data_IF_137677169941
#
_entry.id   IF_137677169941
#
_cell.length_a   1.000
_cell.length_b   1.000
_cell.length_c   1.000
_cell.angle_alpha   90.00
_cell.angle_beta   90.00
_cell.angle_gamma   90.00
#
_symmetry.space_group_name_H-M   'P 1'
#
loop_
_entity.id
_entity.type
_entity.pdbx_description
1 polymer ?
#
# COMPACT_ATOMS: atom_id res chain seq x y z
N UNK A 1 -55.25 9.15 -45.94
CA UNK A 1 -53.91 9.54 -46.01
C UNK A 1 -53.40 10.69 -45.18
N UNK A 2 -52.53 10.15 -43.93
CA UNK A 2 -51.60 11.35 -43.23
C UNK A 2 -50.96 10.17 -42.16
N UNK A 3 -49.93 9.47 -42.55
CA UNK A 3 -48.67 8.73 -41.96
C UNK A 3 -48.28 9.78 -41.00
N UNK A 4 -48.38 9.11 -39.74
CA UNK A 4 -47.25 9.54 -38.55
C UNK A 4 -46.88 8.47 -37.27
N UNK A 5 -45.50 8.47 -37.26
CA UNK A 5 -44.99 7.42 -36.40
C UNK A 5 -44.50 7.97 -34.99
N UNK A 6 -44.47 6.85 -34.13
CA UNK A 6 -43.63 6.58 -32.57
C UNK A 6 -43.84 7.61 -31.89
N UNK A 7 -43.76 7.51 -30.73
CA UNK A 7 -42.45 6.93 -30.09
C UNK A 7 -43.37 6.61 -28.26
N UNK A 8 -43.03 5.38 -27.90
CA UNK A 8 -43.06 5.22 -26.25
C UNK A 8 -42.39 5.27 -25.54
N UNK A 9 -42.68 6.31 -24.48
CA UNK A 9 -41.77 7.16 -23.79
C UNK A 9 -41.32 6.04 -22.06
N UNK A 10 -39.84 5.78 -22.36
CA UNK A 10 -39.46 4.81 -21.15
C UNK A 10 -39.29 6.09 -20.16
N UNK A 11 -39.73 5.35 -18.86
CA UNK A 11 -40.08 5.70 -17.86
C UNK A 11 -38.20 5.79 -17.05
N UNK A 12 -37.42 7.10 -17.04
CA UNK A 12 -36.11 6.86 -16.61
C UNK A 12 -36.57 7.51 -14.85
N UNK A 13 -36.57 6.68 -13.84
CA UNK A 13 -36.57 6.56 -12.59
C UNK A 13 -34.95 7.25 -12.34
N UNK A 14 -34.58 8.61 -11.69
CA UNK A 14 -33.40 9.10 -11.76
C UNK A 14 -33.57 8.78 -10.14
N UNK A 15 -32.36 8.31 -9.73
CA UNK A 15 -32.37 7.95 -7.86
C UNK A 15 -31.00 9.34 -8.10
N UNK A 16 -31.46 10.53 -6.96
CA UNK A 16 -30.88 11.19 -6.71
C UNK A 16 -29.82 11.19 -5.80
N UNK A 17 -28.34 10.60 -6.40
CA UNK A 17 -27.16 10.70 -5.03
C UNK A 17 -26.94 11.57 -4.76
N UNK A 18 -27.27 11.88 -3.52
CA UNK A 18 -27.07 13.00 -2.75
C UNK A 18 -25.57 12.81 -2.31
N UNK A 19 -24.56 13.31 -3.27
CA UNK A 19 -23.63 13.42 -2.99
C UNK A 19 -22.85 14.63 -2.30
N UNK A 20 -22.43 14.64 -1.01
CA UNK A 20 -22.10 15.70 0.13
C UNK A 20 -21.35 16.34 -0.10
N UNK A 21 -21.96 17.44 -0.42
CA UNK A 21 -21.31 19.07 -1.04
C UNK A 21 -20.47 19.67 0.10
N UNK A 22 -18.96 19.15 -0.01
CA UNK A 22 -17.98 20.20 0.38
C UNK A 22 -17.43 20.86 -1.22
N UNK A 23 -18.65 21.86 -0.81
CA UNK A 23 -18.61 22.98 -1.70
C UNK A 23 -17.08 23.85 -1.83
N UNK A 24 -16.02 23.34 -1.73
CA UNK A 24 -14.37 24.96 -1.96
C UNK A 24 -15.20 25.95 -2.87
N UNK A 25 -15.82 26.92 -2.07
CA UNK A 25 -16.12 28.47 -2.88
C UNK A 25 -14.71 28.94 -3.32
N UNK A 26 -14.38 29.16 -4.40
CA UNK A 26 -13.42 29.62 -4.93
C UNK A 26 -12.78 29.09 -6.25
N UNK A 27 -12.86 29.71 -7.44
CA UNK A 27 -12.44 29.70 -8.73
C UNK A 27 -10.23 30.37 -9.11
N UNK A 28 -9.95 30.19 -7.86
CA UNK A 28 -8.66 30.84 -7.46
C UNK A 28 -7.93 30.13 -6.06
N UNK A 29 -7.40 29.11 -6.08
CA UNK A 29 -6.52 29.14 -4.75
C UNK A 29 -7.00 27.60 -3.77
N UNK A 30 -7.88 26.62 -4.48
CA UNK A 30 -7.99 25.68 -3.17
C UNK A 30 -7.32 24.66 -3.32
N UNK A 31 -6.73 23.64 -2.50
CA UNK A 31 -6.32 22.50 -2.64
C UNK A 31 -6.78 21.75 -4.21
N UNK A 32 -5.13 21.03 -4.53
CA UNK A 32 -5.32 20.94 -6.07
C UNK A 32 -4.10 19.89 -6.14
N UNK A 33 -3.71 18.87 -6.97
CA UNK A 33 -2.97 18.47 -7.84
C UNK A 33 -2.91 18.62 -8.84
N UNK A 34 -1.75 19.11 -10.04
CA UNK A 34 -1.95 18.60 -11.01
C UNK A 34 -0.83 17.87 -11.61
N UNK A 35 -1.03 16.62 -12.18
CA UNK A 35 -0.25 15.83 -12.87
C UNK A 35 -0.13 16.22 -14.35
N UNK A 36 1.12 16.20 -14.67
CA UNK A 36 1.76 16.09 -16.14
C UNK A 36 2.45 15.30 -16.76
N UNK A 37 2.22 14.87 -18.27
CA UNK A 37 2.61 14.08 -18.90
C UNK A 37 4.79 14.27 -19.35
N UNK A 38 4.84 15.45 -19.31
CA UNK A 38 6.16 15.87 -18.80
C UNK A 38 6.85 15.72 -18.06
N UNK A 39 8.33 16.16 -17.18
CA UNK A 39 9.08 16.71 -16.59
C UNK A 39 8.85 18.29 -16.56
N UNK A 40 9.24 19.16 -15.60
CA UNK A 40 9.17 20.40 -15.10
C UNK A 40 7.75 21.10 -15.71
N UNK A 41 6.67 20.65 -15.26
CA UNK A 41 5.12 20.75 -15.50
C UNK A 41 4.57 21.04 -16.56
N UNK A 42 5.36 20.45 -17.91
CA UNK A 42 4.81 20.58 -19.33
C UNK A 42 4.19 19.48 -19.40
N UNK A 43 3.58 19.77 -20.98
CA UNK A 43 2.90 18.71 -21.70
C UNK A 43 1.50 18.61 -21.33
N UNK A 44 0.77 17.64 -22.02
CA UNK A 44 -0.71 17.41 -21.20
C UNK A 44 -1.05 17.17 -19.66
N UNK A 45 -2.09 17.54 -18.69
CA UNK A 45 -2.39 17.90 -17.59
C UNK A 45 -3.70 17.34 -17.04
N UNK A 46 -3.36 16.70 -16.23
CA UNK A 46 -4.70 16.48 -15.29
C UNK A 46 -4.59 16.98 -13.98
N UNK A 47 -5.74 17.75 -13.77
CA UNK A 47 -6.12 18.38 -12.22
C UNK A 47 -7.25 17.55 -11.58
N UNK A 48 -6.93 17.42 -10.17
CA UNK A 48 -7.00 16.42 -9.11
C UNK A 48 -7.17 17.18 -7.88
N UNK A 49 -8.96 17.25 -7.37
CA UNK A 49 -8.90 17.52 -6.03
C UNK A 49 -9.29 16.67 -4.99
N UNK A 50 -8.74 17.10 -3.93
CA UNK A 50 -8.94 16.22 -2.19
C UNK A 50 -10.22 15.40 -2.24
N UNK A 51 -10.23 14.39 -2.14
CA UNK A 51 -10.96 13.08 -2.08
C UNK A 51 -11.26 12.15 -3.36
N UNK A 52 -10.81 12.85 -4.75
CA UNK A 52 -10.41 11.83 -5.56
C UNK A 52 -9.87 10.80 -5.59
N UNK A 53 -10.78 9.70 -6.26
CA UNK A 53 -9.90 7.97 -6.29
C UNK A 53 -9.92 7.54 -8.00
N UNK A 54 -8.75 7.54 -8.29
CA UNK A 54 -8.49 6.74 -9.36
C UNK A 54 -8.02 5.41 -9.39
N UNK A 55 -8.67 4.31 -9.52
CA UNK A 55 -8.10 3.11 -9.17
C UNK A 55 -7.65 2.51 -10.48
N UNK A 56 -7.98 3.17 -12.00
CA UNK A 56 -7.48 2.92 -12.87
C UNK A 56 -7.13 4.22 -13.85
N UNK A 57 -5.78 4.41 -14.29
CA UNK A 57 -5.43 5.42 -14.57
C UNK A 57 -5.29 5.26 -16.37
N UNK A 58 -5.66 3.87 -16.76
CA UNK A 58 -5.86 3.44 -18.46
C UNK A 58 -7.45 4.00 -19.01
N UNK A 59 -8.21 4.56 -18.04
CA UNK A 59 -9.59 5.12 -17.99
C UNK A 59 -9.52 6.57 -18.04
N UNK A 60 -8.38 7.24 -17.34
CA UNK A 60 -8.15 8.91 -17.35
C UNK A 60 -7.23 9.27 -18.75
N UNK A 61 -7.47 10.40 -19.35
CA UNK A 61 -7.26 11.37 -20.10
C UNK A 61 -5.85 12.72 -19.87
N UNK A 62 -5.22 12.96 -20.18
CA UNK A 62 -4.87 14.20 -19.79
C UNK A 62 -5.55 15.41 -20.48
N UNK A 63 -5.46 16.60 -20.26
CA UNK A 63 -5.86 17.43 -21.34
C UNK A 63 -5.71 17.75 -23.03
N UNK A 64 -4.59 17.05 -23.39
CA UNK A 64 -4.67 17.20 -24.99
C UNK A 64 -4.79 15.43 -25.30
N UNK A 65 -6.01 14.70 -24.51
CA UNK A 65 -6.27 13.24 -25.21
C UNK A 65 -5.42 12.42 -24.81
N UNK A 66 -4.41 12.25 -24.45
CA UNK A 66 -3.09 11.26 -24.47
C UNK A 66 -3.70 10.66 -22.74
N UNK A 67 -3.48 9.03 -22.73
CA UNK A 67 -3.81 8.48 -21.71
C UNK A 67 -2.90 8.72 -20.85
N UNK A 68 -3.16 8.79 -19.35
CA UNK A 68 -2.61 9.25 -17.92
C UNK A 68 -1.81 7.92 -17.67
N UNK A 69 -1.79 6.54 -17.96
CA UNK A 69 -1.32 5.64 -17.25
C UNK A 69 0.23 5.77 -17.41
N UNK A 70 1.14 5.09 -16.86
CA UNK A 70 2.58 5.00 -17.20
C UNK A 70 3.34 6.31 -17.73
N UNK A 71 2.37 7.18 -17.42
CA UNK A 71 2.71 8.52 -18.27
C UNK A 71 3.50 10.35 -17.57
N UNK A 72 3.05 9.51 -16.57
CA UNK A 72 3.24 10.94 -15.55
C UNK A 72 4.64 10.99 -15.06
N UNK A 73 4.92 12.40 -15.20
CA UNK A 73 6.68 12.61 -15.47
C UNK A 73 6.97 13.89 -14.32
N UNK A 74 5.83 14.97 -14.03
CA UNK A 74 6.32 15.23 -13.04
C UNK A 74 4.72 16.08 -12.03
N UNK A 75 4.37 16.38 -11.07
CA UNK A 75 3.09 17.05 -10.12
C UNK A 75 3.20 18.00 -9.63
N UNK A 76 2.61 19.11 -9.82
CA UNK A 76 1.81 19.95 -8.93
C UNK A 76 1.49 20.23 -7.89
N UNK A 77 1.46 20.39 -6.26
CA UNK A 77 0.40 20.17 -5.15
C UNK A 77 0.25 21.76 -4.72
N UNK A 78 -0.68 21.98 -4.25
CA UNK A 78 -1.58 23.31 -4.51
C UNK A 78 -2.15 23.34 -3.39
N UNK A 79 -2.25 24.72 -2.25
CA UNK A 79 -2.87 24.30 -1.18
C UNK A 79 -3.05 23.52 -0.24
N UNK A 80 -2.34 22.69 0.31
CA UNK A 80 -2.08 21.80 1.28
C UNK A 80 -2.76 20.31 0.55
N UNK A 81 -3.02 20.24 -0.53
CA UNK A 81 -3.34 18.93 -1.21
C UNK A 81 -2.03 18.13 -1.18
N UNK A 82 -2.57 16.80 -1.25
CA UNK A 82 -1.59 15.61 -1.32
C UNK A 82 -1.82 14.49 -2.30
N UNK A 83 -1.12 13.77 -2.67
CA UNK A 83 -1.37 12.59 -3.46
C UNK A 83 -0.57 11.16 -3.14
N UNK A 84 -1.15 10.21 -2.98
CA UNK A 84 -0.91 8.90 -3.07
C UNK A 84 -0.70 8.37 -4.62
N UNK A 85 0.24 7.94 -4.57
CA UNK A 85 0.43 7.32 -6.30
C UNK A 85 1.23 6.28 -5.99
N UNK A 86 0.76 5.07 -6.67
CA UNK A 86 0.22 3.35 -6.94
C UNK A 86 0.94 3.36 -8.11
N UNK A 87 2.03 2.04 -8.48
CA UNK A 87 2.88 1.90 -9.56
C UNK A 87 1.55 0.36 -10.19
N UNK A 88 0.68 0.35 -9.42
CA UNK A 88 0.03 -0.50 -9.94
C UNK A 88 -1.84 -0.27 -10.35
N UNK A 89 -2.33 -0.68 -10.28
CA UNK A 89 -4.10 -0.36 -10.37
C UNK A 89 -4.54 -1.17 -8.97
N UNK A 90 -6.09 -0.03 -8.80
CA UNK A 90 -6.47 -0.56 -7.93
C UNK A 90 -5.86 -0.42 -6.29
N UNK A 91 -4.75 0.55 -5.94
CA UNK A 91 -4.02 0.98 -4.92
C UNK A 91 -3.00 0.15 -4.71
N UNK A 92 -2.93 -0.52 -5.76
CA UNK A 92 -1.57 -2.35 -5.26
C UNK A 92 -0.55 -1.36 -5.73
N UNK A 93 0.71 -2.36 -5.23
CA UNK A 93 2.22 -2.48 -5.75
C UNK A 93 2.79 -1.68 -4.67
N UNK A 94 4.22 -1.06 -5.03
CA UNK A 94 4.64 0.28 -4.76
C UNK A 94 3.77 1.38 -4.52
N UNK A 95 4.23 2.36 -3.40
CA UNK A 95 3.56 3.78 -3.16
C UNK A 95 4.31 4.38 -2.90
N UNK A 96 4.09 5.68 -3.21
CA UNK A 96 4.69 6.91 -2.73
C UNK A 96 3.80 8.09 -2.69
N UNK A 97 3.72 8.53 -1.15
CA UNK A 97 3.15 10.01 -1.13
C UNK A 97 3.76 11.42 -1.74
N UNK A 98 2.79 12.02 -1.90
CA UNK A 98 3.35 13.23 -2.52
C UNK A 98 2.61 14.56 -1.98
N UNK A 99 3.54 15.47 -1.25
CA UNK A 99 2.77 16.81 -0.43
C UNK A 99 3.67 17.92 -0.94
N UNK A 100 4.70 18.41 -1.92
CA UNK A 100 5.35 19.13 -2.40
C UNK A 100 5.58 18.58 -4.01
N UNK A 101 6.00 19.87 -4.35
CA UNK A 101 6.37 19.72 -5.98
C UNK A 101 7.01 19.10 -5.99
N UNK A 102 6.70 17.67 -7.60
CA UNK A 102 7.75 16.98 -7.62
C UNK A 102 8.12 17.39 -9.54
N UNK A 103 9.58 18.23 -9.87
CA UNK A 103 9.07 18.43 -11.17
C UNK A 103 10.02 17.50 -12.05
N UNK A 104 10.49 16.22 -11.59
CA UNK A 104 10.88 15.04 -12.22
C UNK A 104 10.84 13.89 -11.53
N UNK A 105 9.88 12.95 -11.81
CA UNK A 105 9.94 11.46 -11.28
C UNK A 105 10.96 10.95 -11.65
N UNK A 106 11.73 11.35 -12.95
CA UNK A 106 13.31 9.89 -13.18
C UNK A 106 14.06 10.72 -11.93
N UNK A 107 14.06 11.03 -10.70
CA UNK A 107 14.85 11.60 -9.83
C UNK A 107 14.30 10.94 -8.41
N UNK A 108 12.79 10.29 -8.78
CA UNK A 108 11.87 9.71 -7.21
C UNK A 108 12.02 8.14 -7.77
N UNK A 109 13.16 7.19 -6.95
CA UNK A 109 13.18 5.97 -6.59
C UNK A 109 12.30 5.07 -5.84
N UNK A 110 11.57 4.77 -6.29
CA UNK A 110 10.82 3.66 -5.48
C UNK A 110 11.47 2.65 -4.62
N UNK A 111 10.92 2.35 -3.40
CA UNK A 111 11.41 1.53 -2.42
C UNK A 111 11.87 0.08 -2.73
N UNK A 112 12.31 -0.63 -2.43
CA UNK A 112 12.99 -1.68 -2.46
C UNK A 112 13.60 -2.25 -4.30
N UNK A 113 13.50 -1.47 -5.14
CA UNK A 113 13.83 -2.17 -6.06
C UNK A 113 14.49 -1.16 -7.18
N UNK A 114 15.18 -0.14 -6.98
CA UNK A 114 15.92 1.03 -7.19
C UNK A 114 15.36 1.24 -8.78
N UNK A 115 13.99 1.37 -9.23
CA UNK A 115 13.36 2.05 -10.23
C UNK A 115 12.88 3.60 -10.21
N UNK A 116 13.18 4.68 -10.90
CA UNK A 116 12.22 5.41 -10.79
C UNK A 116 11.34 5.36 -11.02
N UNK A 117 10.57 6.35 -10.19
CA UNK A 117 8.75 6.36 -10.54
C UNK A 117 8.31 7.20 -11.77
N UNK A 118 9.38 7.82 -12.71
CA UNK A 118 8.65 8.31 -13.84
C UNK A 118 7.62 6.96 -14.86
N UNK A 119 6.92 7.42 -15.17
CA UNK A 119 6.10 7.11 -16.30
C UNK A 119 5.43 5.36 -16.01
N UNK A 120 5.32 5.50 -14.42
CA UNK A 120 5.06 4.07 -13.89
C UNK A 120 3.91 4.25 -13.10
N UNK A 121 3.11 5.04 -13.01
CA UNK A 121 1.88 5.59 -12.20
C UNK A 121 0.54 5.07 -13.17
N UNK A 122 -0.17 3.95 -12.46
CA UNK A 122 -1.02 3.18 -12.72
C UNK A 122 -2.57 3.54 -11.80
N UNK A 123 -2.75 4.09 -10.68
CA UNK A 123 -3.52 4.65 -9.80
C UNK A 123 -3.07 5.47 -8.93
N UNK A 124 -3.99 6.52 -8.70
CA UNK A 124 -3.92 7.48 -7.52
C UNK A 124 -5.13 7.60 -6.49
N UNK A 125 -4.59 8.42 -4.81
CA UNK A 125 -5.64 8.88 -4.10
C UNK A 125 -5.29 10.20 -4.03
N UNK A 126 -6.15 11.63 -4.34
CA UNK A 126 -5.75 12.74 -3.54
C UNK A 126 -6.01 13.04 -2.36
N UNK A 127 -5.55 13.02 -1.23
CA UNK A 127 -5.75 14.05 0.13
C UNK A 127 -5.73 15.16 0.38
N UNK A 128 -6.64 15.58 1.04
CA UNK A 128 -6.68 16.75 1.75
C UNK A 128 -5.74 16.51 2.57
N UNK A 129 -4.62 17.55 3.22
CA UNK A 129 -4.25 17.53 4.16
C UNK A 129 -4.82 18.22 5.36
N UNK A 130 -5.14 17.78 6.28
CA UNK A 130 -5.65 18.32 7.72
C UNK A 130 -4.51 18.39 8.07
N UNK A 131 -3.56 19.76 7.94
CA UNK A 131 -2.47 19.95 8.54
C UNK A 131 -3.21 19.53 10.44
N UNK A 132 -2.03 18.75 10.63
CA UNK A 132 -1.93 18.61 12.19
C UNK A 132 -1.85 20.14 13.01
N UNK A 133 -3.37 20.60 13.40
CA UNK A 133 -3.42 21.39 14.03
C UNK A 133 -2.26 21.96 14.98
N UNK A 134 -0.98 22.57 15.07
CA UNK A 134 0.07 22.74 15.77
C UNK A 134 -0.63 22.26 17.78
N UNK A 135 -0.20 21.37 18.15
CA UNK A 135 -0.29 21.26 19.28
C UNK A 135 0.87 19.57 19.22
N UNK A 136 2.23 20.44 20.06
CA UNK A 136 3.05 19.11 20.34
C UNK A 136 4.05 18.65 19.03
N UNK A 137 4.98 18.46 18.88
CA UNK A 137 5.67 17.43 18.07
C UNK A 137 5.82 16.57 18.69
N UNK A 138 5.41 15.19 17.13
CA UNK A 138 4.63 13.93 17.06
C UNK A 138 6.15 13.28 17.96
N UNK A 139 5.93 12.03 18.09
CA UNK A 139 6.97 11.45 18.50
C UNK A 139 8.15 11.37 17.44
N UNK A 140 9.24 11.02 17.93
CA UNK A 140 10.36 10.83 17.15
C UNK A 140 10.63 9.69 15.74
N UNK A 141 10.66 9.94 14.90
CA UNK A 141 10.28 8.81 13.84
C UNK A 141 10.86 7.83 14.21
N UNK A 142 12.17 7.80 14.53
CA UNK A 142 12.64 6.18 15.21
C UNK A 142 11.32 5.02 16.11
N UNK A 143 10.99 6.13 16.62
CA UNK A 143 10.15 5.52 17.64
C UNK A 143 8.94 5.21 17.16
N UNK A 144 8.22 5.98 16.19
CA UNK A 144 7.18 5.37 14.87
C UNK A 144 7.42 3.98 14.59
N UNK A 145 8.69 3.78 14.27
CA UNK A 145 9.09 2.85 13.22
C UNK A 145 9.35 1.57 14.32
N UNK A 146 9.89 2.01 14.91
CA UNK A 146 9.76 0.92 16.31
C UNK A 146 8.51 0.26 16.95
N UNK A 147 8.04 0.90 17.10
CA UNK A 147 6.63 0.71 17.44
C UNK A 147 5.83 -0.57 16.53
N UNK A 148 5.94 0.27 15.13
CA UNK A 148 5.53 -0.40 13.77
C UNK A 148 5.68 -2.09 13.64
N UNK A 149 7.11 -2.08 13.99
CA UNK A 149 8.02 -3.47 13.75
C UNK A 149 7.15 -4.14 15.18
N UNK A 150 7.24 -4.14 16.42
CA UNK A 150 6.86 -4.39 16.95
C UNK A 150 5.20 -4.95 17.59
N UNK A 151 4.08 -4.09 16.62
CA UNK A 151 2.55 -4.27 16.44
C UNK A 151 2.53 -5.37 15.26
N UNK A 152 3.39 -5.20 14.46
CA UNK A 152 2.85 -5.38 12.98
C UNK A 152 3.95 -7.34 12.68
N UNK A 153 4.88 -7.18 13.00
CA UNK A 153 5.91 -8.12 13.28
C UNK A 153 6.35 -9.00 14.54
N UNK A 154 6.09 -8.49 16.12
CA UNK A 154 6.13 -9.19 16.68
C UNK A 154 7.79 -8.98 17.48
N UNK A 155 8.37 -8.02 16.68
CA UNK A 155 9.92 -7.83 17.06
C UNK A 155 10.54 -6.49 17.25
N UNK A 156 11.93 -6.25 17.47
CA UNK A 156 12.21 -5.47 17.58
C UNK A 156 13.18 -4.95 16.01
N UNK A 157 12.71 -3.69 15.32
CA UNK A 157 13.14 -2.96 14.38
C UNK A 157 15.11 -3.55 14.23
N UNK A 158 15.60 -3.64 12.80
CA UNK A 158 16.85 -4.10 13.27
C UNK A 158 17.22 -2.32 12.96
N UNK A 159 18.76 -2.47 12.80
CA UNK A 159 19.41 -0.98 12.38
C UNK A 159 18.94 -0.60 10.54
N UNK A 160 19.01 -1.97 9.85
CA UNK A 160 19.01 -1.89 8.23
C UNK A 160 17.34 -1.10 8.13
N UNK A 161 15.92 -1.69 8.46
CA UNK A 161 14.84 -1.97 8.65
C UNK A 161 14.95 0.06 8.80
N UNK A 162 15.73 -0.17 10.33
CA UNK A 162 14.91 1.30 10.75
C UNK A 162 15.77 2.70 9.97
N UNK A 163 16.80 2.61 9.67
CA UNK A 163 17.32 3.27 8.81
C UNK A 163 16.58 3.40 7.57
N UNK A 164 15.95 2.17 6.69
CA UNK A 164 15.21 2.54 5.39
C UNK A 164 14.09 3.04 6.04
N UNK A 165 13.16 2.91 6.91
CA UNK A 165 11.55 3.07 7.18
C UNK A 165 11.93 5.29 6.96
N UNK A 166 12.91 5.09 8.21
CA UNK A 166 13.96 6.37 8.32
C UNK A 166 13.72 7.41 7.04
N UNK A 167 14.56 7.08 6.62
CA UNK A 167 14.76 7.73 4.99
C UNK A 167 13.45 7.94 4.31
N UNK A 168 12.72 7.03 4.38
CA UNK A 168 11.25 7.06 3.67
C UNK A 168 10.55 8.44 4.32
N UNK A 169 10.12 8.55 5.66
CA UNK A 169 9.52 8.71 6.24
C UNK A 169 9.86 10.78 6.12
N UNK A 170 11.33 10.57 6.47
CA UNK A 170 11.81 12.63 5.97
C UNK A 170 12.31 12.47 4.38
N UNK A 171 12.40 12.13 4.43
CA UNK A 171 12.74 12.24 2.38
C UNK A 171 11.63 11.91 1.56
N UNK A 172 10.65 11.14 1.65
CA UNK A 172 9.73 10.84 0.80
C UNK A 172 8.21 11.09 1.69
N UNK A 173 8.51 11.56 3.09
CA UNK A 173 7.09 11.86 3.59
C UNK A 173 6.09 10.79 3.87
N UNK A 174 6.33 9.54 3.59
CA UNK A 174 6.04 8.39 4.43
C UNK A 174 5.10 8.77 5.43
N UNK A 175 3.99 8.10 5.83
CA UNK A 175 3.03 8.11 7.03
C UNK A 175 3.32 6.64 8.13
N UNK A 176 3.07 6.74 9.15
CA UNK A 176 3.42 5.60 10.17
C UNK A 176 2.37 4.49 9.39
N UNK A 177 1.29 5.05 8.66
CA UNK A 177 0.34 3.94 8.00
C UNK A 177 1.29 3.35 6.78
N UNK A 178 1.91 4.06 5.86
CA UNK A 178 2.65 3.40 5.03
C UNK A 178 3.30 3.16 4.89
N UNK A 179 4.01 2.82 6.56
CA UNK A 179 5.19 1.85 6.83
C UNK A 179 4.51 0.47 7.89
N UNK A 180 3.42 0.45 8.34
CA UNK A 180 2.59 -0.59 8.90
C UNK A 180 1.93 -0.88 7.34
N UNK A 181 1.03 -0.70 6.77
CA UNK A 181 0.79 -1.54 5.45
C UNK A 181 2.01 -1.91 4.68
N UNK A 182 3.22 -1.49 4.49
CA UNK A 182 4.23 -1.82 3.98
C UNK A 182 4.71 -3.60 4.58
N UNK A 183 4.86 -3.23 5.95
CA UNK A 183 5.56 -4.00 6.74
C UNK A 183 4.47 -5.42 6.81
N UNK A 184 3.77 -5.31 6.95
CA UNK A 184 1.93 -6.11 6.15
C UNK A 184 2.49 -7.07 5.13
N UNK A 185 3.01 -6.37 3.67
CA UNK A 185 3.03 -7.05 2.52
C UNK A 185 4.23 -7.54 2.94
N UNK A 186 5.59 -7.51 3.32
CA UNK A 186 6.74 -7.52 3.27
C UNK A 186 6.78 -9.33 3.15
N UNK A 187 7.93 -9.84 2.51
CA UNK A 187 8.14 -11.25 3.28
C UNK A 187 8.42 -11.37 4.41
N UNK A 188 8.85 -10.79 5.24
CA UNK A 188 9.19 -10.98 6.50
C UNK A 188 7.71 -10.97 7.68
N UNK A 189 6.75 -10.22 7.29
CA UNK A 189 5.56 -10.78 7.74
C UNK A 189 4.62 -12.16 7.52
N UNK A 190 4.97 -12.62 6.03
CA UNK A 190 4.59 -13.55 5.77
C UNK A 190 6.00 -14.98 6.89
N UNK A 191 7.02 -14.44 6.40
CA UNK A 191 8.01 -14.91 7.24
C UNK A 191 7.43 -15.45 9.43
N UNK A 192 7.64 -14.41 9.70
CA UNK A 192 6.86 -14.33 10.74
C UNK A 192 5.39 -15.12 11.27
N UNK A 193 4.58 -14.64 10.24
CA UNK A 193 3.48 -15.83 10.64
C UNK A 193 3.41 -17.28 10.06
N UNK A 194 4.50 -17.59 9.19
CA UNK A 194 4.62 -18.88 9.17
C UNK A 194 5.68 -19.62 10.09
N UNK A 195 6.51 -18.62 11.31
CA UNK A 195 7.23 -18.73 11.93
C UNK A 195 6.07 -19.47 13.93
N UNK A 196 5.04 -18.40 13.75
CA UNK A 196 4.08 -18.09 14.55
C UNK A 196 3.23 -19.85 14.05
N UNK A 197 2.68 -20.24 12.83
CA UNK A 197 2.30 -21.46 12.85
C UNK A 197 3.27 -22.85 13.30
N UNK A 198 4.25 -23.05 13.04
CA UNK A 198 5.40 -23.56 13.50
C UNK A 198 5.33 -23.69 14.70
N UNK A 199 5.55 -22.92 15.03
CA UNK A 199 5.85 -22.79 16.97
C UNK A 199 4.81 -23.04 17.35
N UNK A 200 3.34 -22.90 16.85
CA UNK A 200 2.09 -23.37 17.99
C UNK A 200 2.43 -25.04 17.48
N UNK A 201 2.32 -25.41 16.37
CA UNK A 201 2.15 -26.66 15.27
C UNK A 201 3.21 -27.91 16.60
N UNK A 202 4.31 -26.98 16.85
CA UNK A 202 5.33 -27.60 17.30
C UNK A 202 5.08 -27.83 19.28
N UNK A 203 4.27 -26.38 19.54
CA UNK A 203 4.12 -26.88 21.35
C UNK A 203 2.80 -27.69 21.26
N UNK A 204 1.49 -27.53 20.58
CA UNK A 204 0.53 -28.46 20.90
C UNK A 204 0.81 -30.23 20.69
N UNK A 205 1.44 -30.18 19.31
CA UNK A 205 1.93 -31.89 19.19
C UNK A 205 3.07 -32.27 20.13
N UNK A 206 4.14 -31.89 20.00
CA UNK A 206 5.35 -32.00 20.68
C UNK A 206 5.61 -31.62 22.19
N UNK A 207 4.43 -30.43 22.45
CA UNK A 207 4.84 -29.84 23.88
C UNK A 207 6.12 -29.26 24.06
N UNK A 208 6.92 -28.94 23.51
CA UNK A 208 7.69 -28.07 23.45
C UNK A 208 8.17 -26.88 22.00
N UNK A 209 8.74 -25.78 22.22
CA UNK A 209 9.23 -25.11 20.81
C UNK A 209 10.14 -25.76 19.89
N UNK A 210 10.40 -25.88 18.74
CA UNK A 210 11.21 -26.10 17.46
C UNK A 210 12.48 -25.39 18.03
N UNK A 211 13.38 -26.80 18.04
CA UNK A 211 14.83 -26.40 17.37
C UNK A 211 14.97 -25.67 16.28
N UNK A 212 16.12 -24.40 16.41
CA UNK A 212 16.32 -23.43 15.03
C UNK A 212 16.39 -24.72 13.40
N UNK A 213 17.11 -25.94 13.82
CA UNK A 213 17.00 -26.78 12.20
C UNK A 213 15.62 -26.67 12.09
N UNK A 214 14.90 -27.59 12.81
CA UNK A 214 13.30 -27.51 12.91
C UNK A 214 12.95 -26.35 12.62
N UNK A 215 12.68 -25.51 12.70
CA UNK A 215 12.15 -24.08 12.61
C UNK A 215 12.12 -24.09 10.89
N UNK A 216 13.41 -23.84 10.56
CA UNK A 216 14.19 -23.49 9.69
C UNK A 216 13.54 -24.82 8.47
N UNK A 217 13.58 -25.66 8.53
CA UNK A 217 13.29 -26.96 7.91
C UNK A 217 11.52 -26.68 7.59
N UNK A 218 10.94 -26.49 8.33
CA UNK A 218 9.30 -26.11 8.18
C UNK A 218 8.88 -25.28 7.09
N UNK A 219 9.87 -24.00 7.93
CA UNK A 219 9.50 -22.72 7.31
C UNK A 219 10.05 -22.92 5.64
N UNK A 220 11.12 -23.59 5.22
CA UNK A 220 10.97 -24.05 3.35
C UNK A 220 10.02 -24.76 2.98
N UNK A 221 9.47 -26.11 4.08
CA UNK A 221 8.19 -26.58 3.31
C UNK A 221 6.99 -25.83 3.23
N UNK A 222 6.88 -25.08 4.17
CA UNK A 222 5.49 -23.99 4.01
C UNK A 222 5.76 -22.95 2.55
N UNK A 223 6.79 -22.65 2.62
CA UNK A 223 7.05 -21.32 2.00
C UNK A 223 7.03 -21.97 0.55
N UNK A 224 7.83 -22.86 0.01
CA UNK A 224 8.83 -23.34 -1.01
C UNK A 224 7.69 -24.28 -1.28
N UNK A 225 7.20 -25.42 -0.76
CA UNK A 225 6.69 -26.70 -1.56
C UNK A 225 5.11 -26.70 -0.41
N UNK A 226 4.78 -25.18 -0.16
CA UNK A 226 2.98 -25.16 0.12
C UNK A 226 2.81 -25.76 0.79
N UNK A 227 3.50 -26.27 2.05
CA UNK A 227 2.75 -27.49 2.86
C UNK A 227 1.79 -26.43 3.26
N UNK A 228 0.36 -27.31 3.58
CA UNK A 228 -0.22 -26.79 4.48
C UNK A 228 0.01 -26.71 5.94
N UNK A 229 -0.72 -26.35 7.13
CA UNK A 229 -0.56 -26.14 8.53
C UNK A 229 -0.97 -27.62 8.98
N UNK A 230 -1.95 -28.69 8.15
CA UNK A 230 -2.59 -29.80 8.64
C UNK A 230 -1.15 -30.85 8.23
N UNK A 231 -0.96 -30.88 6.90
CA UNK A 231 0.21 -31.39 6.54
C UNK A 231 1.72 -31.59 7.50
N UNK A 232 1.98 -29.78 7.77
CA UNK A 232 3.28 -30.18 8.96
C UNK A 232 2.09 -30.69 10.34
N UNK A 233 1.50 -30.46 10.88
CA UNK A 233 0.93 -31.06 12.53
C UNK A 233 0.74 -32.89 11.74
N UNK A 234 0.66 -33.19 11.17
CA UNK A 234 0.79 -35.23 10.35
C UNK A 234 2.45 -35.04 10.21
N UNK A 235 2.95 -34.46 9.64
CA UNK A 235 4.25 -34.98 9.58
C UNK A 235 4.96 -34.47 11.59
N UNK A 236 4.69 -34.01 12.04
CA UNK A 236 5.45 -33.77 13.91
C UNK A 236 4.26 -35.15 14.29
N UNK A 237 3.27 -35.65 14.28
CA UNK A 237 2.78 -36.99 14.78
C UNK A 237 2.97 -37.54 14.18
N UNK A 238 3.71 -38.20 13.05
CA UNK A 238 4.78 -39.08 12.76
C UNK A 238 5.75 -39.28 12.95
N UNK A 239 6.52 -38.45 13.29
CA UNK A 239 7.71 -38.30 14.06
C UNK A 239 8.39 -38.68 14.74
N UNK A 240 9.47 -39.59 14.59
CA UNK A 240 10.36 -40.32 15.73
C UNK A 240 10.23 -39.69 17.33
N UNK A 241 10.31 -38.20 16.95
CA UNK A 241 10.10 -37.56 18.30
C UNK A 241 8.74 -37.61 18.92
N UNK A 242 7.68 -37.82 18.42
CA UNK A 242 6.41 -37.86 19.23
C UNK A 242 6.24 -39.52 19.70
N UNK A 243 6.57 -40.13 18.90
CA UNK A 243 6.63 -41.53 19.38
C UNK A 243 7.61 -41.64 20.18
N UNK A 244 8.46 -41.44 20.92
CA UNK A 244 9.71 -41.19 21.71
C UNK A 244 9.05 -40.44 23.34
N UNK A 245 8.01 -39.33 22.65
CA UNK A 245 7.17 -38.47 24.08
C UNK A 245 6.09 -39.62 24.66
N UNK A 246 5.15 -40.14 23.44
CA UNK A 246 4.16 -41.15 23.70
C UNK A 246 4.31 -42.46 24.68
N UNK A 247 6.20 -42.41 24.56
CA UNK A 247 6.26 -44.04 25.28
C UNK A 247 7.09 -43.32 26.62
N UNK A 248 7.65 -42.17 26.44
CA UNK A 248 8.08 -41.86 28.03
C UNK A 248 7.09 -41.01 29.57
N UNK A 249 5.87 -40.96 28.71
CA UNK A 249 4.31 -40.36 29.12
C UNK A 249 3.69 -42.10 29.80
N UNK A 250 4.41 -42.82 29.33
CA UNK A 250 3.45 -44.12 29.90
C UNK A 250 4.59 -44.80 31.27
#
# INVERSE_FOLDING_TARGET
MKTTTLLLGFLGLTITLTAGQDSYPGRFGGPRVVLYEDANFRGGSLVLYPGERLPDLRQARFSNGKRVNDRVSSVRIEGGAGILLYDDFDFDGQVIRVTDDVRNFAHRYMPDIAVAWNDRISSLTVVGERRPVAARPGPPVETVIRRAYLDVLDRPADPDGLAYFRGLMLDQGWTEKMVRDHLLRSDEYRLTTVDRIIGRAYREVLGRDPDPQGLANYRRLLLTQHWSETRLRDALRSSAEYRNRRLALR
#
